data_IF_982247613580
#
_entry.id   IF_982247613580
#
_cell.length_a   1.000
_cell.length_b   1.000
_cell.length_c   1.000
_cell.angle_alpha   90.00
_cell.angle_beta   90.00
_cell.angle_gamma   90.00
#
_symmetry.space_group_name_H-M   'P 1'
#
loop_
_entity.id
_entity.type
_entity.pdbx_description
1 polymer ?
#
# COMPACT_ATOMS: atom_id res chain seq x y z
N UNK A 1 5.07 15.99 3.15
CA UNK A 1 3.94 15.77 4.66
C UNK A 1 3.74 14.35 4.86
N UNK A 2 4.20 14.27 6.04
CA UNK A 2 3.88 12.73 6.68
C UNK A 2 2.71 11.87 6.25
N UNK A 3 2.53 10.74 5.98
CA UNK A 3 1.32 9.89 5.48
C UNK A 3 1.58 8.32 6.09
N UNK A 4 0.47 8.08 6.50
CA UNK A 4 0.36 6.81 6.90
C UNK A 4 -1.09 5.88 6.08
N UNK A 5 -0.32 5.05 5.03
CA UNK A 5 -1.22 4.04 4.23
C UNK A 5 -1.48 2.65 5.39
N UNK A 6 -2.83 2.41 5.33
CA UNK A 6 -2.97 1.76 5.94
C UNK A 6 -3.40 0.43 5.39
N UNK A 7 -3.13 -0.80 5.31
CA UNK A 7 -3.06 -1.89 4.04
C UNK A 7 -2.62 -1.81 2.68
N UNK A 8 -1.98 -2.82 2.93
CA UNK A 8 -0.34 -3.55 1.73
C UNK A 8 -1.25 -3.90 0.38
N UNK A 9 -2.87 -4.09 0.01
CA UNK A 9 -3.26 -4.32 -1.12
C UNK A 9 -3.26 -3.47 -1.94
N UNK A 10 -3.34 -3.53 -3.65
CA UNK A 10 -2.72 -2.83 -4.96
C UNK A 10 -2.99 -1.47 -5.08
N UNK A 11 -4.35 -1.16 -4.17
CA UNK A 11 -4.45 0.34 -3.82
C UNK A 11 -3.67 0.45 -3.06
N UNK A 12 -3.31 0.21 -1.93
CA UNK A 12 -2.41 0.84 -0.75
C UNK A 12 -1.12 1.01 -1.46
N UNK A 13 0.07 -0.05 -1.85
CA UNK A 13 0.68 0.01 -2.48
C UNK A 13 0.96 0.44 -3.49
N UNK A 14 -0.16 1.26 -4.07
CA UNK A 14 -0.19 2.02 -5.34
C UNK A 14 -0.49 3.47 -5.13
N UNK A 15 -1.20 3.58 -4.39
CA UNK A 15 -1.48 5.25 -3.31
C UNK A 15 0.22 5.40 -2.59
N UNK A 16 0.51 4.49 -1.63
CA UNK A 16 1.54 4.83 -1.12
C UNK A 16 2.86 5.45 -2.56
N UNK A 17 3.03 4.67 -3.50
CA UNK A 17 3.96 4.57 -4.72
C UNK A 17 3.84 5.89 -5.49
N UNK A 18 2.63 6.42 -5.56
CA UNK A 18 2.38 7.71 -5.91
C UNK A 18 2.13 9.27 -4.98
N UNK A 19 2.34 8.87 -3.76
CA UNK A 19 2.41 9.67 -2.71
C UNK A 19 4.05 10.20 -2.60
N UNK A 20 4.75 9.06 -2.57
CA UNK A 20 6.14 9.04 -2.32
C UNK A 20 6.40 9.82 -3.29
N UNK A 21 6.13 9.51 -4.73
CA UNK A 21 7.02 10.50 -6.26
C UNK A 21 6.36 11.61 -5.78
N UNK A 22 5.60 12.14 -4.99
CA UNK A 22 4.67 13.41 -5.49
C UNK A 22 5.91 13.77 -3.86
N UNK A 23 6.85 13.68 -3.69
CA UNK A 23 7.41 14.31 -2.42
C UNK A 23 6.95 14.02 -1.16
N UNK A 24 5.66 13.57 -0.73
CA UNK A 24 5.69 13.08 0.71
C UNK A 24 6.74 11.15 1.45
N UNK A 25 6.75 12.01 2.97
CA UNK A 25 7.44 10.73 3.40
C UNK A 25 6.27 9.79 3.76
N UNK A 26 5.87 8.70 3.44
CA UNK A 26 5.01 8.07 3.28
C UNK A 26 5.69 6.59 3.99
N UNK A 27 4.78 5.93 5.10
CA UNK A 27 4.72 4.85 5.83
C UNK A 27 4.01 4.00 4.69
N UNK A 28 3.84 2.87 4.46
CA UNK A 28 3.10 2.06 4.18
C UNK A 28 2.70 0.88 5.84
N UNK A 29 1.65 0.58 6.26
CA UNK A 29 1.43 -0.82 7.01
C UNK A 29 0.27 -1.54 6.95
N UNK A 30 1.25 -3.08 6.65
CA UNK A 30 0.41 -4.16 6.34
C UNK A 30 -0.05 -4.72 7.67
N UNK A 31 -1.06 -5.74 8.13
CA UNK A 31 -1.11 -6.73 9.38
C UNK A 31 -0.39 -7.85 8.65
N UNK A 32 -0.55 -8.67 7.53
CA UNK A 32 -0.17 -9.65 7.05
C UNK A 32 1.54 -9.25 7.28
N UNK A 33 2.33 -10.80 7.38
CA UNK A 33 3.62 -10.60 7.14
C UNK A 33 4.28 -10.28 5.69
N UNK A 34 3.49 -10.79 4.41
CA UNK A 34 3.31 -10.28 3.81
C UNK A 34 2.09 -9.26 2.57
N UNK A 35 2.95 -8.65 1.92
CA UNK A 35 1.62 -7.90 0.69
C UNK A 35 0.91 -8.05 0.07
N UNK A 36 -0.29 -8.18 -0.16
CA UNK A 36 -1.21 -8.51 -1.11
C UNK A 36 -2.51 -9.87 -0.26
N UNK A 37 -1.59 -10.57 0.79
CA UNK A 37 -2.02 -11.84 0.93
C UNK A 37 -3.21 -11.77 1.29
N UNK A 38 -4.38 -10.64 0.84
CA UNK A 38 -6.33 -11.26 0.78
C UNK A 38 -6.61 -10.89 -0.58
N UNK A 39 -7.73 -9.71 -1.19
CA UNK A 39 -8.31 -9.71 -2.18
C UNK A 39 -7.35 -9.34 -3.25
N UNK A 40 -6.71 -8.59 -2.95
CA UNK A 40 -5.37 -8.61 -4.21
C UNK A 40 -4.66 -9.58 -5.01
N UNK A 41 -4.51 -11.15 -3.46
CA UNK A 41 -3.68 -12.07 -4.23
C UNK A 41 -4.37 -13.18 -5.64
N UNK A 42 -6.16 -12.49 -5.20
CA UNK A 42 -7.15 -13.69 -5.66
C UNK A 42 -8.40 -12.86 -6.27
N UNK A 43 -8.28 -11.64 -6.88
CA UNK A 43 -9.02 -10.56 -7.62
C UNK A 43 -9.24 -11.34 -8.88
N UNK A 44 -8.48 -12.20 -9.69
CA UNK A 44 -8.89 -12.23 -11.08
C UNK A 44 -8.30 -11.62 -11.87
N UNK A 45 -7.14 -10.82 -11.34
CA UNK A 45 -6.79 -9.66 -12.05
C UNK A 45 -7.40 -8.25 -12.20
#
# INVERSE_FOLDING_TARGET
MKILVLGGGVIGVTSAFYLNRAGHDVILLERRQELARETSFANGG
#
